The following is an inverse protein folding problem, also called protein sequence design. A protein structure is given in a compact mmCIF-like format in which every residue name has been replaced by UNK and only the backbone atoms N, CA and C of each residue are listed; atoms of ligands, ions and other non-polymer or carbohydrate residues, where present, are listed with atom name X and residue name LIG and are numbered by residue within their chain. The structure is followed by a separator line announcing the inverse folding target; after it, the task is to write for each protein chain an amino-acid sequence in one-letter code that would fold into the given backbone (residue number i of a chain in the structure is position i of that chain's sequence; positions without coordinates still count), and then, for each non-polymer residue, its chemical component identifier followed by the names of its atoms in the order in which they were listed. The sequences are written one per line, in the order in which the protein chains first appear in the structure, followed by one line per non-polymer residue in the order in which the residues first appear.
data_IF_648224816851
#
_entry.id   IF_648224816851
#
_cell.length_a   1.000
_cell.length_b   1.000
_cell.length_c   1.000
_cell.angle_alpha   90.00
_cell.angle_beta   90.00
_cell.angle_gamma   90.00
#
_symmetry.space_group_name_H-M   'P 1'
#
loop_
_entity.id
_entity.type
_entity.pdbx_description
1 polymer ?
#
# COMPACT_ATOMS: atom_id res chain seq x y z
N UNK A 1 12.95 -16.50 -25.19
CA UNK A 1 13.26 -16.20 -23.70
C UNK A 1 12.30 -15.20 -23.03
N UNK A 2 11.71 -15.58 -21.76
CA UNK A 2 11.17 -14.75 -20.68
C UNK A 2 11.43 -13.47 -20.79
N UNK A 3 11.42 -12.76 -21.42
CA UNK A 3 12.44 -11.12 -20.86
C UNK A 3 12.82 -10.86 -19.23
N UNK A 4 13.69 -11.51 -18.88
CA UNK A 4 13.84 -11.48 -17.54
C UNK A 4 14.10 -9.81 -16.65
N UNK A 5 13.82 -8.79 -17.22
CA UNK A 5 14.34 -7.61 -16.85
C UNK A 5 13.53 -7.28 -16.20
N UNK A 6 11.82 -7.72 -16.06
CA UNK A 6 10.56 -7.32 -15.42
C UNK A 6 9.57 -7.97 -14.88
N UNK A 7 10.20 -9.39 -14.25
CA UNK A 7 9.57 -10.03 -13.64
C UNK A 7 9.62 -10.24 -12.58
N UNK A 8 7.94 -10.05 -11.36
CA UNK A 8 8.15 -10.42 -10.44
C UNK A 8 7.48 -11.35 -9.85
N UNK A 9 7.65 -11.67 -8.35
CA UNK A 9 6.89 -12.80 -8.23
C UNK A 9 6.38 -12.32 -6.68
N UNK A 10 4.81 -12.24 -6.82
CA UNK A 10 4.57 -11.92 -5.22
C UNK A 10 3.85 -13.38 -4.30
N UNK A 11 4.26 -13.15 -3.34
CA UNK A 11 3.28 -13.75 -2.35
C UNK A 11 2.41 -13.24 -1.43
N UNK A 12 1.38 -13.77 -1.34
CA UNK A 12 0.13 -13.26 -0.82
C UNK A 12 -0.67 -14.46 0.43
N UNK A 13 -1.21 -13.64 1.59
CA UNK A 13 -1.16 -14.76 2.78
C UNK A 13 -2.18 -13.69 3.04
N UNK A 14 -3.96 -14.44 3.18
CA UNK A 14 -5.06 -13.57 3.72
C UNK A 14 -5.41 -14.54 5.57
N UNK A 15 -4.97 -14.05 6.28
CA UNK A 15 -5.49 -14.28 7.57
C UNK A 15 -6.51 -13.97 7.99
N UNK A 16 -7.23 -14.99 8.40
CA UNK A 16 -9.10 -14.36 8.98
C UNK A 16 -9.75 -13.83 7.71
N UNK A 17 -9.30 -13.38 6.64
CA UNK A 17 -10.08 -13.16 5.73
C UNK A 17 -10.29 -11.10 5.74
N UNK A 18 -9.28 -10.65 7.00
CA UNK A 18 -9.37 -9.16 7.25
C UNK A 18 -7.57 -8.66 7.35
N UNK A 19 -6.68 -9.54 7.68
CA UNK A 19 -5.19 -9.39 7.48
C UNK A 19 -4.28 -9.63 6.07
N UNK A 20 -4.17 -8.97 5.17
CA UNK A 20 -2.97 -9.56 4.46
C UNK A 20 -1.89 -9.17 4.82
N UNK A 21 -0.98 -10.21 4.53
CA UNK A 21 0.37 -10.05 4.03
C UNK A 21 1.11 -10.14 3.02
N UNK A 22 1.65 -9.40 2.29
CA UNK A 22 2.49 -9.45 0.72
C UNK A 22 3.71 -9.21 0.66
N UNK A 23 4.48 -10.26 0.57
CA UNK A 23 5.60 -9.94 -0.37
C UNK A 23 5.86 -10.18 -1.59
N UNK A 24 6.68 -9.15 -2.46
CA UNK A 24 7.22 -9.15 -3.76
C UNK A 24 8.30 -9.34 -4.15
N UNK A 25 9.06 -10.03 -4.75
CA UNK A 25 10.45 -10.04 -4.98
C UNK A 25 10.49 -9.86 -6.24
N UNK A 26 11.27 -8.42 -7.31
CA UNK A 26 11.57 -8.03 -7.44
C UNK A 26 12.64 -8.30 -8.47
N UNK A 27 12.82 -8.79 -9.87
CA UNK A 27 14.09 -9.66 -10.14
C UNK A 27 14.82 -8.63 -10.90
N UNK A 28 14.05 -7.25 -11.42
CA UNK A 28 14.57 -6.38 -12.01
C UNK A 28 15.27 -5.57 -11.06
N UNK A 29 14.91 -4.99 -10.12
CA UNK A 29 15.64 -4.48 -9.08
C UNK A 29 16.02 -5.20 -7.84
N UNK A 30 16.08 -6.65 -7.90
CA UNK A 30 17.24 -7.19 -6.87
C UNK A 30 16.99 -7.07 -5.31
N UNK A 31 15.36 -7.14 -5.62
CA UNK A 31 14.73 -6.27 -3.97
C UNK A 31 13.46 -7.12 -4.07
N UNK A 32 13.52 -7.20 -2.38
CA UNK A 32 11.90 -7.21 -2.00
C UNK A 32 11.01 -6.26 -1.67
N UNK A 33 9.77 -6.22 -2.07
CA UNK A 33 8.73 -4.99 -1.31
C UNK A 33 7.61 -6.04 0.07
N UNK A 34 7.58 -5.03 0.73
CA UNK A 34 6.33 -5.62 1.16
C UNK A 34 5.16 -4.96 1.53
N UNK A 35 4.26 -5.54 1.71
CA UNK A 35 3.16 -4.83 1.79
C UNK A 35 2.09 -5.73 3.33
N UNK A 36 1.63 -4.84 4.26
CA UNK A 36 0.49 -5.23 5.23
C UNK A 36 -0.78 -4.03 4.88
N UNK A 37 -2.01 -5.34 4.85
CA UNK A 37 -3.31 -4.33 4.71
C UNK A 37 -4.17 -5.15 6.17
N UNK A 38 -4.96 -4.08 6.69
CA UNK A 38 -5.95 -4.82 7.80
C UNK A 38 -7.26 -4.46 7.67
N UNK A 39 -8.20 -5.00 7.35
CA UNK A 39 -9.43 -4.27 7.44
C UNK A 39 -10.32 -4.53 8.78
N UNK A 40 -11.05 -3.68 9.21
CA UNK A 40 -11.83 -2.89 10.43
C UNK A 40 -12.78 -2.45 10.47
N UNK A 41 -14.02 -3.03 9.75
CA UNK A 41 -15.29 -3.14 9.54
C UNK A 41 -15.37 -2.02 8.08
N UNK A 42 -15.54 -1.00 7.85
CA UNK A 42 -15.63 -0.40 6.28
C UNK A 42 -14.01 0.46 6.09
N UNK A 43 -13.05 0.19 7.15
CA UNK A 43 -11.98 0.74 7.01
C UNK A 43 -10.96 -0.02 6.61
N UNK A 44 -9.69 0.52 6.32
CA UNK A 44 -8.51 -0.92 5.91
C UNK A 44 -7.54 0.63 5.94
N UNK A 45 -6.57 -0.20 6.97
CA UNK A 45 -4.98 0.69 6.79
C UNK A 45 -4.10 -0.65 6.02
N UNK A 46 -3.41 0.37 5.42
CA UNK A 46 -2.22 -0.48 4.34
C UNK A 46 -1.09 0.36 4.97
N UNK A 47 -0.12 -0.59 5.42
CA UNK A 47 1.52 -0.06 5.34
C UNK A 47 1.83 -1.13 4.21
N UNK A 48 3.15 -0.07 3.32
CA UNK A 48 3.83 -0.89 2.10
C UNK A 48 5.42 -0.20 2.85
N UNK A 49 6.63 -0.91 2.32
CA UNK A 49 7.63 -0.84 2.06
C UNK A 49 8.73 -1.27 1.16
N UNK A 50 9.16 -0.19 0.02
CA UNK A 50 9.44 -0.99 -0.79
C UNK A 50 10.94 -1.09 -0.51
N UNK A 51 11.73 -1.83 -0.65
CA UNK A 51 13.50 -1.74 -0.24
C UNK A 51 14.04 -1.30 -1.53
N UNK A 52 14.04 -1.16 -2.38
CA UNK A 52 14.98 -0.28 -3.61
C UNK A 52 15.00 1.07 -3.08
N UNK A 53 13.76 1.40 -3.33
CA UNK A 53 13.47 3.02 -3.32
C UNK A 53 13.81 3.55 -1.94
N UNK A 54 13.28 2.70 -0.74
CA UNK A 54 13.45 2.94 0.69
C UNK A 54 12.65 4.02 1.04
N UNK A 55 11.30 3.90 0.11
CA UNK A 55 10.18 4.23 0.51
C UNK A 55 9.26 3.76 1.16
N UNK A 56 8.51 4.31 2.74
CA UNK A 56 8.00 3.59 3.62
C UNK A 56 6.67 4.23 3.39
N UNK A 57 5.46 4.15 3.22
CA UNK A 57 4.13 4.31 3.21
C UNK A 57 2.58 3.91 4.38
N UNK A 58 1.99 5.01 4.76
CA UNK A 58 1.14 4.53 5.12
C UNK A 58 -0.07 4.53 4.71
N UNK A 59 -1.52 4.26 4.73
CA UNK A 59 -2.74 4.41 3.94
C UNK A 59 -3.57 3.76 4.98
N UNK A 60 -4.14 5.01 5.11
CA UNK A 60 -5.82 4.41 5.68
C UNK A 60 -7.10 5.11 4.59
N UNK A 61 -8.13 3.84 4.26
CA UNK A 61 -9.37 4.24 3.13
C UNK A 61 -10.09 4.05 4.09
N UNK A 62 -11.79 4.57 3.66
CA UNK A 62 -13.04 4.03 4.43
C UNK A 62 -13.90 3.69 2.84
N UNK A 63 -14.21 2.71 2.98
CA UNK A 63 -15.60 2.99 1.98
C UNK A 63 -16.64 2.58 2.76
N UNK A 64 -17.49 3.40 2.83
CA UNK A 64 -18.92 3.31 3.68
C UNK A 64 -20.13 4.24 2.38
N UNK A 65 -21.01 3.55 2.68
CA UNK A 65 -21.74 3.63 1.38
C UNK A 65 -23.28 5.51 2.50
N UNK A 66 -22.67 5.39 3.72
CA UNK A 66 -23.40 6.47 4.60
C UNK A 66 -22.34 7.61 4.81
N UNK A 67 -20.93 7.23 4.87
CA UNK A 67 -20.20 8.14 5.23
C UNK A 67 -19.34 8.98 4.09
N UNK A 68 -19.69 8.38 2.88
CA UNK A 68 -18.85 8.51 1.99
C UNK A 68 -17.36 7.64 1.81
N UNK A 69 -16.55 7.56 0.92
CA UNK A 69 -15.18 7.18 0.71
C UNK A 69 -14.11 8.19 1.18
N UNK A 70 -13.40 7.84 1.64
CA UNK A 70 -11.67 8.16 1.61
C UNK A 70 -10.46 7.79 2.01
N UNK A 71 -9.52 8.37 1.41
CA UNK A 71 -8.06 8.27 1.62
C UNK A 71 -7.16 8.87 2.16
N UNK A 72 -6.38 8.96 3.13
CA UNK A 72 -5.57 9.71 3.99
C UNK A 72 -4.45 8.47 3.53
N UNK A 73 -3.35 9.05 2.92
CA UNK A 73 -1.82 8.42 2.81
C UNK A 73 -0.57 9.36 2.91
N UNK A 74 0.28 8.87 4.18
CA UNK A 74 1.22 9.21 4.05
C UNK A 74 2.80 8.75 3.62
N UNK A 75 3.98 9.05 3.19
CA UNK A 75 5.08 8.43 2.46
C UNK A 75 6.08 9.13 3.16
N UNK A 76 7.53 8.54 2.75
CA UNK A 76 8.48 9.26 3.42
C UNK A 76 9.21 8.53 2.73
N UNK A 77 10.41 8.47 1.99
CA UNK A 77 11.51 8.01 1.32
C UNK A 77 12.72 7.64 2.68
N UNK A 78 13.04 7.05 3.34
CA UNK A 78 13.96 6.78 4.51
C UNK A 78 15.73 7.12 3.70
N UNK A 79 15.24 6.90 2.18
CA UNK A 79 17.09 7.44 2.15
C UNK A 79 17.61 8.69 2.08
N UNK A 80 16.44 9.24 2.39
CA UNK A 80 16.84 11.05 2.36
C UNK A 80 17.41 11.16 3.73
N UNK A 81 18.12 12.32 3.61
CA UNK A 81 18.84 13.06 4.67
C UNK A 81 17.77 13.61 5.58
N UNK A 82 16.51 14.29 5.16
CA UNK A 82 15.40 15.23 5.82
C UNK A 82 14.54 14.38 5.41
N UNK A 83 13.94 13.64 6.27
CA UNK A 83 12.95 12.79 6.61
C UNK A 83 11.23 13.21 6.81
N UNK A 84 11.05 14.63 5.62
CA UNK A 84 9.71 14.85 5.69
C UNK A 84 8.70 14.42 5.20
N UNK A 85 7.62 13.72 5.92
CA UNK A 85 6.93 12.90 4.77
C UNK A 85 5.81 13.87 4.00
N UNK A 86 5.25 13.00 3.35
CA UNK A 86 4.40 13.25 2.15
C UNK A 86 3.14 12.95 2.46
N UNK A 87 1.90 14.18 2.60
CA UNK A 87 1.02 13.93 3.36
C UNK A 87 -0.21 13.90 2.33
N UNK A 88 -1.53 13.15 1.91
CA UNK A 88 -2.43 13.08 0.81
C UNK A 88 -3.83 12.95 2.17
N UNK A 89 -4.49 13.99 1.34
CA UNK A 89 -5.69 13.38 2.00
C UNK A 89 -6.90 13.68 0.68
N UNK A 90 -7.86 12.72 0.07
CA UNK A 90 -8.41 12.79 -0.91
C UNK A 90 -10.07 12.32 -0.23
N UNK A 91 -11.40 12.63 -0.68
CA UNK A 91 -12.97 12.26 -0.35
C UNK A 91 -12.95 12.48 -2.18
N UNK A 92 -14.44 11.40 -2.25
CA UNK A 92 -15.24 11.23 -2.73
C UNK A 92 -16.86 10.80 -2.92
N UNK A 93 -17.52 11.43 -3.19
CA UNK A 93 -19.22 11.07 -3.01
C UNK A 93 -19.36 10.61 -4.29
N UNK A 94 -20.43 9.73 -3.66
CA UNK A 94 -21.10 8.61 -5.05
C UNK A 94 -22.58 9.48 -5.37
N UNK A 95 -22.88 9.94 -5.79
CA UNK A 95 -24.01 10.71 -6.41
C UNK A 95 -25.00 9.96 -6.81
N UNK A 96 -25.45 8.49 -5.96
CA UNK A 96 -27.03 8.16 -7.36
C UNK A 96 -27.58 9.28 -7.01
N UNK A 97 -28.44 9.32 -8.42
CA UNK A 97 -29.18 10.13 -8.97
C UNK A 97 -30.28 9.32 -9.16
#
# INVERSE_FOLDING_TARGET
MFGTRNCKVKYSYSHGGATTFESCYDFGKNAWDFAISRRVYDDVFKATYQTWSRDLALEWSRNSKFNGTFKISASVNLAEETKIPKLIAESSWDLEM
#
